data_IF_084807325039
#
_entry.id   IF_084807325039
#
_cell.length_a   1.000
_cell.length_b   1.000
_cell.length_c   1.000
_cell.angle_alpha   90.00
_cell.angle_beta   90.00
_cell.angle_gamma   90.00
#
_symmetry.space_group_name_H-M   'P 1'
#
loop_
_entity.id
_entity.type
_entity.pdbx_description
1 polymer ?
#
# COMPACT_ATOMS: atom_id res chain seq x y z
N UNK A 1 -15.08 11.00 -7.13
CA UNK A 1 -14.14 9.63 -7.25
C UNK A 1 -12.99 9.47 -6.79
N UNK A 2 -12.49 8.86 -5.63
CA UNK A 2 -11.01 8.33 -4.85
C UNK A 2 -10.76 7.71 -6.34
N UNK A 3 -9.23 8.26 -6.67
CA UNK A 3 -8.12 7.90 -7.19
C UNK A 3 -7.66 6.08 -6.75
N UNK A 4 -7.57 5.67 -7.63
CA UNK A 4 -6.98 4.07 -7.36
C UNK A 4 -5.47 4.34 -6.18
N UNK A 5 -4.91 5.32 -6.70
CA UNK A 5 -3.19 5.72 -5.95
C UNK A 5 -3.55 6.19 -4.67
N UNK A 6 -4.80 7.14 -4.61
CA UNK A 6 -5.64 7.41 -3.16
C UNK A 6 -6.31 5.95 -2.12
N UNK A 7 -6.55 5.23 -2.65
CA UNK A 7 -7.16 4.22 -2.30
C UNK A 7 -6.16 3.23 -1.83
N UNK A 8 -5.07 2.92 -3.05
CA UNK A 8 -3.91 2.07 -2.38
C UNK A 8 -3.13 2.68 -1.29
N UNK A 9 -3.11 3.71 -1.52
CA UNK A 9 -2.74 4.41 0.01
C UNK A 9 -3.02 3.89 1.14
N UNK A 10 -4.54 4.53 0.91
CA UNK A 10 -5.01 4.88 2.43
C UNK A 10 -5.34 2.93 3.02
N UNK A 11 -5.04 2.03 1.73
CA UNK A 11 -4.73 0.17 1.94
C UNK A 11 -3.71 0.23 2.78
N UNK A 12 -2.35 0.61 2.24
CA UNK A 12 -1.55 0.73 3.20
C UNK A 12 -1.22 1.38 4.28
N UNK A 13 -1.97 1.93 4.63
CA UNK A 13 -1.88 3.09 5.85
C UNK A 13 -2.57 2.03 7.14
N UNK A 14 -3.87 1.36 6.50
CA UNK A 14 -4.47 0.99 7.13
C UNK A 14 -3.82 -0.78 7.64
N UNK A 15 -3.42 -1.29 6.63
CA UNK A 15 -2.63 -2.42 7.26
C UNK A 15 -1.10 -2.33 7.49
N UNK A 16 -0.50 -1.24 7.22
CA UNK A 16 0.55 -0.90 8.47
C UNK A 16 0.14 -0.21 9.74
N UNK A 17 -0.98 0.30 10.17
CA UNK A 17 -1.83 0.43 11.01
C UNK A 17 -2.38 -0.78 11.96
N UNK A 18 -2.83 -1.77 11.29
CA UNK A 18 -2.92 -2.93 11.58
C UNK A 18 -2.26 -4.01 12.32
N UNK A 19 -1.16 -4.41 11.27
CA UNK A 19 0.11 -5.00 11.38
C UNK A 19 1.02 -4.04 12.51
N UNK A 20 1.05 -3.23 12.91
CA UNK A 20 2.09 -2.22 13.86
C UNK A 20 1.10 -1.22 14.72
N UNK A 21 -0.03 -2.33 15.49
CA UNK A 21 -0.29 -2.31 16.44
C UNK A 21 0.32 -1.99 18.30
N UNK A 22 1.68 -2.26 17.60
CA UNK A 22 2.79 -2.00 18.53
C UNK A 22 3.78 -1.46 17.69
N UNK A 23 4.50 -0.34 17.86
CA UNK A 23 6.32 -0.22 17.50
C UNK A 23 6.52 0.49 16.66
N UNK A 24 5.79 1.09 15.60
CA UNK A 24 6.90 1.94 14.73
C UNK A 24 5.96 3.43 14.76
N UNK A 25 6.86 3.98 14.44
CA UNK A 25 6.55 5.55 14.42
C UNK A 25 6.24 5.85 13.08
N UNK A 26 5.07 7.30 12.95
CA UNK A 26 4.75 7.24 11.54
C UNK A 26 6.06 7.17 10.47
N UNK A 27 7.19 7.76 10.74
CA UNK A 27 8.16 8.05 9.81
C UNK A 27 8.36 7.08 9.56
N UNK A 28 8.58 6.04 10.44
CA UNK A 28 9.45 4.73 10.08
C UNK A 28 8.58 3.61 9.00
N UNK A 29 7.14 3.38 9.27
CA UNK A 29 5.89 3.33 9.13
C UNK A 29 6.08 4.00 7.32
N UNK A 30 6.16 5.20 7.10
CA UNK A 30 6.34 5.35 5.70
C UNK A 30 7.36 5.61 4.97
N UNK A 31 8.57 5.14 5.75
CA UNK A 31 10.18 4.29 5.62
C UNK A 31 10.15 3.24 4.73
N UNK A 32 9.27 2.20 5.44
CA UNK A 32 9.20 0.85 5.34
C UNK A 32 8.19 0.71 3.79
N UNK A 33 6.93 1.96 3.82
CA UNK A 33 5.85 1.64 2.59
C UNK A 33 6.80 2.07 1.53
N UNK A 34 7.39 3.00 1.55
CA UNK A 34 8.15 3.85 0.23
C UNK A 34 9.42 2.64 -0.04
N UNK A 35 10.04 2.07 0.50
CA UNK A 35 11.61 1.20 0.41
C UNK A 35 11.13 -0.01 0.25
N UNK A 36 9.97 -0.94 0.84
CA UNK A 36 9.37 -2.53 0.76
C UNK A 36 8.60 -2.45 0.21
N UNK A 37 7.51 -1.80 0.76
CA UNK A 37 6.06 -2.47 -0.18
C UNK A 37 5.96 -1.90 -1.33
N UNK A 38 6.11 -0.47 -1.63
CA UNK A 38 5.81 0.59 -2.72
C UNK A 38 6.62 -0.41 -4.28
N UNK A 39 7.84 -1.19 -4.07
CA UNK A 39 8.21 -1.78 -5.18
C UNK A 39 7.45 -2.86 -5.31
N UNK A 40 7.37 -3.49 -4.33
CA UNK A 40 6.50 -5.19 -4.51
C UNK A 40 5.57 -4.91 -5.09
N UNK A 41 4.36 -3.45 -4.56
CA UNK A 41 3.45 -3.59 -5.21
C UNK A 41 3.53 -2.79 -6.97
N UNK A 42 4.25 -2.22 -7.29
CA UNK A 42 5.00 -1.78 -8.84
C UNK A 42 5.57 -3.29 -9.21
N UNK A 43 5.65 -3.93 -8.98
CA UNK A 43 6.58 -5.24 -9.46
C UNK A 43 5.04 -6.09 -9.59
N UNK A 44 4.19 -6.06 -8.77
CA UNK A 44 2.66 -6.56 -9.30
C UNK A 44 2.14 -6.12 -9.93
N UNK A 45 1.97 -4.63 -9.80
CA UNK A 45 1.23 -4.02 -10.66
C UNK A 45 1.34 -4.43 -12.15
N UNK A 46 2.83 -4.38 -12.37
CA UNK A 46 3.12 -4.93 -14.19
C UNK A 46 2.17 -6.13 -14.51
N UNK A 47 2.28 -6.96 -13.81
CA UNK A 47 1.31 -8.13 -14.23
C UNK A 47 0.06 -8.24 -14.61
N UNK A 48 -0.69 -6.57 -14.42
CA UNK A 48 -2.23 -6.66 -13.95
C UNK A 48 -2.39 -5.15 -14.81
N UNK A 49 -2.02 -5.06 -16.27
CA UNK A 49 -1.73 -3.46 -16.77
C UNK A 49 -3.04 -2.80 -16.56
N UNK A 50 -4.40 -3.38 -16.37
CA UNK A 50 -5.65 -3.70 -16.42
C UNK A 50 -6.48 -2.83 -14.73
N UNK A 51 -5.29 -2.64 -14.06
CA UNK A 51 -5.53 -3.05 -12.57
C UNK A 51 -5.84 -4.60 -11.81
N UNK A 52 -5.60 -4.84 -10.72
CA UNK A 52 -5.96 -5.86 -10.08
C UNK A 52 -7.84 -5.61 -9.96
N UNK A 53 -8.70 -6.47 -10.31
CA UNK A 53 -9.96 -6.04 -10.80
C UNK A 53 -10.72 -6.38 -9.25
N UNK A 54 -11.20 -5.26 -8.37
CA UNK A 54 -11.87 -5.38 -7.50
C UNK A 54 -12.85 -6.61 -7.67
N UNK A 55 -13.29 -8.01 -6.57
CA UNK A 55 -14.18 -8.61 -6.49
C UNK A 55 -15.90 -8.02 -6.91
N UNK A 56 -16.27 -8.07 -7.58
CA UNK A 56 -17.76 -8.13 -8.32
C UNK A 56 -18.15 -9.01 -7.28
#
# INVERSE_FOLDING_TARGET
MISNEHRAHDLAVAIMQAKYSEKLSPIEAYHEYVNVLLPILREIDKDFPDGIKEHV
#
